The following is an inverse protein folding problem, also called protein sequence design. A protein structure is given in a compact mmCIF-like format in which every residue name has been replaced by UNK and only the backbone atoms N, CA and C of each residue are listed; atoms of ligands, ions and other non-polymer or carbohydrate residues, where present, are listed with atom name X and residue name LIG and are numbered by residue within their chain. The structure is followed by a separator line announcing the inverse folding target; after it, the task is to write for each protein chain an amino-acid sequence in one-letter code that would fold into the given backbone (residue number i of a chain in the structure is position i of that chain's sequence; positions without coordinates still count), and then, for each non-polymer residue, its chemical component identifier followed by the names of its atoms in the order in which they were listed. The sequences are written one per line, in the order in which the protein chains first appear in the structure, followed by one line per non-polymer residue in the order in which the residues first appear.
data_IF_994622790558
#
_entry.id   IF_994622790558
#
_cell.length_a   1.000
_cell.length_b   1.000
_cell.length_c   1.000
_cell.angle_alpha   90.00
_cell.angle_beta   90.00
_cell.angle_gamma   90.00
#
_symmetry.space_group_name_H-M   'P 1'
#
loop_
_entity.id
_entity.type
_entity.pdbx_description
1 polymer ?
#
# COMPACT_ATOMS: atom_id res chain seq x y z
N UNK A 1 3.02 58.20 -4.60
CA UNK A 1 4.15 56.55 -4.03
C UNK A 1 4.70 56.25 -4.03
N UNK A 2 5.91 56.82 -3.76
CA UNK A 2 7.15 56.29 -4.37
C UNK A 2 7.30 54.75 -4.90
N UNK A 3 8.51 55.02 -5.66
CA UNK A 3 8.22 52.95 -6.56
C UNK A 3 8.89 52.28 -5.39
N UNK A 4 9.32 52.74 -4.30
CA UNK A 4 9.77 51.09 -3.44
C UNK A 4 8.56 50.95 -2.56
N UNK A 5 7.48 51.77 -2.33
CA UNK A 5 6.15 51.12 -1.76
C UNK A 5 5.07 50.38 -2.34
N UNK A 6 4.99 50.47 -3.89
CA UNK A 6 4.99 49.39 -4.98
C UNK A 6 5.62 48.47 -4.87
N UNK A 7 6.72 48.20 -5.15
CA UNK A 7 7.43 46.80 -5.17
C UNK A 7 7.02 46.46 -4.05
N UNK A 8 7.43 47.06 -2.72
CA UNK A 8 7.29 45.94 -1.09
C UNK A 8 5.66 45.83 -0.92
N UNK A 9 4.92 46.29 -1.81
CA UNK A 9 3.26 46.05 -2.05
C UNK A 9 3.30 44.72 -2.93
N UNK A 10 3.83 44.92 -4.15
CA UNK A 10 3.78 43.50 -5.11
C UNK A 10 4.42 42.40 -4.38
N UNK A 11 5.70 42.57 -3.70
CA UNK A 11 6.42 41.32 -2.64
C UNK A 11 5.46 40.55 -1.97
N UNK A 12 4.74 41.91 -0.96
CA UNK A 12 3.75 41.40 -0.19
C UNK A 12 2.64 40.43 -0.14
N UNK A 13 1.96 41.19 -1.72
CA UNK A 13 0.76 40.27 -2.57
C UNK A 13 1.24 38.95 -3.05
N UNK A 14 2.40 38.79 -3.64
CA UNK A 14 2.66 37.87 -4.36
C UNK A 14 2.81 36.91 -2.78
N UNK A 15 3.87 36.87 -1.67
CA UNK A 15 4.37 36.00 -1.06
C UNK A 15 2.66 35.72 0.61
N UNK A 16 1.26 36.60 -0.02
CA UNK A 16 -0.07 36.05 0.56
C UNK A 16 -0.26 35.47 -0.39
N UNK A 17 -0.45 35.52 -1.86
CA UNK A 17 -0.99 34.56 -2.84
C UNK A 17 -0.46 33.35 -2.91
N UNK A 18 0.97 33.13 -2.61
CA UNK A 18 1.90 32.10 -2.41
C UNK A 18 1.43 31.24 -1.30
N UNK A 19 1.28 31.96 0.02
CA UNK A 19 -0.13 31.24 0.86
C UNK A 19 -0.88 30.86 0.94
N UNK A 20 -2.11 31.22 0.39
CA UNK A 20 -3.16 31.29 0.23
C UNK A 20 -3.17 29.58 -1.12
N UNK A 21 -1.92 30.15 -1.85
CA UNK A 21 -2.78 28.63 -2.88
C UNK A 21 -2.78 27.42 -2.93
N UNK A 22 -2.40 27.12 -1.46
CA UNK A 22 -2.86 25.58 -0.45
C UNK A 22 -4.49 25.83 -1.26
N UNK A 23 -5.32 26.27 -0.16
CA UNK A 23 -6.76 27.01 -0.56
C UNK A 23 -7.26 26.18 -1.94
N UNK A 24 -6.39 26.46 -2.82
CA UNK A 24 -7.14 26.29 -4.41
C UNK A 24 -6.67 24.76 -4.96
N UNK A 25 -5.52 24.49 -4.99
CA UNK A 25 -5.04 23.06 -4.92
C UNK A 25 -5.07 22.30 -4.50
N UNK A 26 -5.25 21.99 -3.16
CA UNK A 26 -5.62 21.00 -2.15
C UNK A 26 -4.75 19.31 -1.97
N UNK A 27 -3.02 19.72 -2.93
CA UNK A 27 -2.44 19.31 -3.08
C UNK A 27 -0.91 19.17 -1.87
N UNK A 28 -0.90 18.24 -1.21
CA UNK A 28 0.08 18.26 -0.65
C UNK A 28 1.38 18.58 -1.55
N UNK A 29 2.77 19.48 -1.22
CA UNK A 29 3.50 19.33 -2.14
C UNK A 29 4.82 20.51 -1.88
N UNK A 30 6.17 19.92 -2.32
CA UNK A 30 7.11 21.06 -2.21
C UNK A 30 7.08 22.40 -2.58
N UNK A 31 7.09 23.48 -2.39
CA UNK A 31 8.01 24.08 -1.36
C UNK A 31 6.99 24.27 -0.05
N UNK A 32 5.43 24.15 -0.61
CA UNK A 32 4.55 24.21 0.61
C UNK A 32 4.01 23.58 1.05
N UNK A 33 3.75 22.34 1.94
CA UNK A 33 3.31 21.24 2.73
C UNK A 33 1.94 22.13 3.62
N UNK A 34 1.02 21.35 2.35
CA UNK A 34 -0.55 22.13 2.63
C UNK A 34 -1.37 21.54 4.16
N UNK A 35 -0.53 20.71 4.47
CA UNK A 35 -1.19 19.52 5.40
C UNK A 35 -2.32 18.88 5.21
N UNK A 36 -3.16 18.71 4.16
CA UNK A 36 -4.42 17.91 3.57
C UNK A 36 -4.42 16.89 4.61
N UNK A 37 -3.49 16.46 4.65
CA UNK A 37 -3.50 14.71 5.33
C UNK A 37 -4.71 14.68 6.19
N UNK A 38 -5.25 15.51 6.98
CA UNK A 38 -6.17 15.62 7.56
C UNK A 38 -7.61 16.10 7.32
N UNK A 39 -7.79 17.09 6.16
CA UNK A 39 -8.56 17.33 6.04
C UNK A 39 -9.42 16.51 4.46
N UNK A 40 -9.14 15.94 3.38
CA UNK A 40 -9.27 15.51 2.90
C UNK A 40 -9.88 13.98 3.11
N UNK A 41 -11.21 13.68 2.61
CA UNK A 41 -11.56 12.37 2.56
C UNK A 41 -10.90 11.46 1.81
N UNK A 42 -10.40 10.38 2.34
CA UNK A 42 -9.27 9.38 1.50
C UNK A 42 -10.61 8.42 1.06
N UNK A 43 -11.71 9.12 1.10
CA UNK A 43 -12.55 7.57 1.41
C UNK A 43 -12.74 6.40 1.69
N UNK A 44 -13.90 5.47 1.57
CA UNK A 44 -14.21 4.22 2.49
C UNK A 44 -13.53 3.35 1.89
N UNK A 45 -13.31 3.11 0.41
CA UNK A 45 -12.87 1.62 0.17
C UNK A 45 -11.15 2.04 -0.09
N UNK A 46 -10.48 1.11 -0.20
CA UNK A 46 -8.97 0.87 0.23
C UNK A 46 -8.56 -0.18 -0.99
N UNK A 47 -7.68 0.13 -2.00
CA UNK A 47 -7.32 -1.00 -2.74
C UNK A 47 -5.91 -1.59 -2.10
N UNK A 48 -5.46 -2.92 -1.71
CA UNK A 48 -4.62 -2.89 -1.21
C UNK A 48 -3.62 -4.25 -1.79
N UNK A 49 -2.28 -3.79 -2.39
CA UNK A 49 -1.94 -5.05 -3.24
C UNK A 49 -0.90 -5.82 -2.35
N UNK A 50 -0.64 -6.84 -1.73
CA UNK A 50 -0.28 -7.81 -0.67
C UNK A 50 -0.03 -8.80 -1.14
N UNK A 51 0.46 -9.69 0.08
CA UNK A 51 0.88 -11.05 -0.33
C UNK A 51 0.16 -11.68 0.98
N UNK A 52 -0.25 -12.59 0.69
CA UNK A 52 -1.16 -13.88 1.84
C UNK A 52 -0.54 -15.64 1.80
N UNK A 53 -0.90 -15.84 2.80
CA UNK A 53 -0.99 -17.70 3.07
C UNK A 53 -2.68 -18.14 3.09
N UNK A 54 -2.48 -18.89 1.92
CA UNK A 54 -4.01 -19.79 1.96
C UNK A 54 -3.52 -21.10 3.05
N UNK A 55 -3.92 -21.47 3.82
CA UNK A 55 -4.53 -22.94 4.75
C UNK A 55 -4.75 -23.85 4.04
N UNK A 56 -4.73 -24.84 4.44
CA UNK A 56 -5.18 -26.10 4.27
C UNK A 56 -6.18 -26.26 4.40
N UNK A 57 -7.46 -25.71 5.40
CA UNK A 57 -8.59 -25.28 5.74
C UNK A 57 -9.33 -24.02 4.42
N UNK A 58 -8.33 -23.90 3.69
CA UNK A 58 -8.31 -22.64 2.81
C UNK A 58 -8.74 -20.70 3.31
N UNK A 59 -8.13 -20.82 4.53
CA UNK A 59 -8.52 -19.68 4.90
C UNK A 59 -7.54 -18.79 4.61
N UNK A 60 -7.47 -17.80 4.47
CA UNK A 60 -6.58 -16.75 3.72
C UNK A 60 -6.08 -15.62 4.73
N UNK A 61 -4.59 -15.49 4.92
CA UNK A 61 -3.80 -14.93 6.15
C UNK A 61 -2.82 -13.95 5.48
N UNK A 62 -2.91 -12.69 5.87
CA UNK A 62 -1.49 -11.14 5.83
C UNK A 62 -0.24 -12.15 5.90
N UNK A 63 0.64 -12.38 5.26
CA UNK A 63 2.08 -12.81 5.34
C UNK A 63 3.20 -11.73 6.26
N UNK A 64 3.78 -12.25 6.83
CA UNK A 64 4.47 -10.97 7.57
C UNK A 64 5.44 -10.57 6.69
N UNK A 65 5.77 -9.45 6.68
CA UNK A 65 6.87 -8.14 5.82
C UNK A 65 8.38 -9.13 5.51
N UNK A 66 8.83 -9.49 6.53
CA UNK A 66 10.00 -10.13 6.51
C UNK A 66 10.10 -11.53 5.37
N UNK A 67 9.21 -11.65 5.14
CA UNK A 67 8.75 -12.73 3.57
C UNK A 67 9.56 -12.34 2.88
N UNK A 68 8.76 -10.75 2.64
CA UNK A 68 8.80 -10.16 1.62
C UNK A 68 10.27 -9.52 1.49
N UNK A 69 11.33 -9.77 2.40
CA UNK A 69 12.92 -8.78 2.31
C UNK A 69 12.87 -7.78 3.33
N UNK A 70 11.93 -7.30 4.06
CA UNK A 70 11.86 -6.18 4.77
C UNK A 70 11.09 -6.55 6.36
N UNK A 71 11.26 -5.74 7.32
CA UNK A 71 10.48 -5.50 8.53
C UNK A 71 9.60 -4.16 8.52
N UNK A 72 9.49 -3.43 7.38
CA UNK A 72 8.59 -2.41 6.83
C UNK A 72 7.63 -2.67 5.80
N UNK A 73 6.29 -2.69 6.60
CA UNK A 73 4.70 -2.90 6.41
C UNK A 73 4.54 -1.64 5.24
N UNK A 74 4.87 -0.92 5.32
CA UNK A 74 4.23 0.26 3.48
C UNK A 74 5.87 -0.44 2.71
N UNK A 75 7.05 -0.59 2.82
CA UNK A 75 8.09 -1.54 1.85
C UNK A 75 7.45 -2.39 1.46
N UNK A 76 7.74 -3.76 1.88
CA UNK A 76 6.19 -4.30 1.67
C UNK A 76 5.24 -4.01 0.96
N UNK A 77 4.25 -3.40 1.68
CA UNK A 77 3.26 -3.29 0.53
C UNK A 77 3.59 -2.70 -1.47
N UNK A 78 4.21 -1.46 -0.37
CA UNK A 78 5.12 -1.14 -1.84
C UNK A 78 5.51 -2.24 -2.99
N UNK A 79 5.93 -3.24 -2.71
CA UNK A 79 6.79 -4.29 -3.23
C UNK A 79 5.70 -5.03 -4.12
N UNK A 80 4.73 -5.39 -3.02
CA UNK A 80 3.56 -6.44 -3.66
C UNK A 80 3.04 -5.65 -4.62
N UNK A 81 2.51 -3.96 -4.17
CA UNK A 81 2.22 -2.90 -5.28
C UNK A 81 2.80 -3.11 -7.04
N UNK A 82 3.94 -3.02 -6.57
CA UNK A 82 4.78 -3.13 -7.76
C UNK A 82 4.70 -4.45 -8.54
N UNK A 83 5.02 -5.07 -8.01
CA UNK A 83 4.94 -6.98 -8.52
C UNK A 83 3.19 -6.90 -9.37
N UNK A 84 2.84 -6.62 -8.56
CA UNK A 84 0.75 -6.84 -9.24
C UNK A 84 0.51 -5.94 -10.69
N UNK A 85 1.97 -4.78 -10.79
CA UNK A 85 1.38 -4.70 -12.10
C UNK A 85 1.98 -5.34 -13.40
N UNK A 86 2.44 -6.71 -13.31
CA UNK A 86 2.79 -7.23 -14.06
C UNK A 86 2.71 -9.09 -13.58
N UNK A 87 2.40 -9.73 -14.83
CA UNK A 87 2.13 -11.15 -14.20
C UNK A 87 3.44 -11.70 -13.69
N UNK A 88 4.93 -11.64 -14.90
CA UNK A 88 5.77 -12.03 -14.90
C UNK A 88 6.69 -11.29 -13.45
N UNK A 89 6.47 -10.34 -12.78
CA UNK A 89 6.81 -10.08 -11.48
C UNK A 89 5.94 -10.76 -10.62
N UNK A 90 4.68 -10.59 -10.60
CA UNK A 90 3.66 -11.38 -9.53
C UNK A 90 4.33 -12.73 -9.51
N UNK A 91 4.22 -13.26 -10.22
CA UNK A 91 4.82 -15.18 -10.42
C UNK A 91 6.38 -14.90 -9.54
N UNK A 92 6.86 -13.99 -10.24
CA UNK A 92 8.85 -14.00 -9.33
C UNK A 92 8.67 -13.61 -7.77
N UNK A 93 7.74 -12.49 -7.59
CA UNK A 93 7.26 -12.63 -6.04
C UNK A 93 6.76 -13.78 -5.07
N UNK A 94 6.04 -14.29 -6.12
CA UNK A 94 5.30 -15.44 -5.28
C UNK A 94 6.22 -16.61 -5.16
N UNK A 95 6.87 -16.64 -6.05
CA UNK A 95 7.80 -17.95 -6.24
C UNK A 95 8.73 -17.60 -5.03
N UNK A 96 9.36 -16.59 -4.84
CA UNK A 96 10.27 -16.08 -3.89
C UNK A 96 9.70 -15.91 -1.99
N UNK A 97 8.24 -15.64 -2.14
CA UNK A 97 7.73 -15.40 -0.96
C UNK A 97 7.63 -17.10 -0.33
N UNK A 98 6.84 -17.96 -1.40
CA UNK A 98 6.82 -19.52 -1.20
C UNK A 98 8.48 -19.81 -0.50
N UNK A 99 9.34 -19.97 -1.26
CA UNK A 99 10.55 -20.31 -0.81
C UNK A 99 10.66 -19.75 0.46
N UNK A 100 10.84 -18.51 0.83
CA UNK A 100 10.87 -17.91 1.95
C UNK A 100 9.81 -18.39 3.31
N UNK A 101 9.00 -18.62 2.90
CA UNK A 101 7.87 -19.73 3.92
C UNK A 101 8.13 -20.88 4.31
N UNK A 102 8.58 -21.74 2.94
CA UNK A 102 9.30 -22.70 3.35
C UNK A 102 10.67 -23.32 4.34
N UNK A 103 11.17 -22.01 4.60
CA UNK A 103 12.39 -21.70 5.55
C UNK A 103 12.34 -21.36 6.49
N UNK A 104 11.17 -20.69 6.69
CA UNK A 104 10.65 -20.17 8.31
C UNK A 104 9.65 -21.08 9.01
N UNK A 105 10.80 -21.68 9.65
CA UNK A 105 10.17 -23.07 10.46
C UNK A 105 9.13 -22.97 11.56
N UNK A 106 8.57 -21.44 12.08
CA UNK A 106 7.53 -21.10 12.53
C UNK A 106 6.10 -21.60 11.46
N UNK A 107 6.16 -20.97 10.47
CA UNK A 107 5.19 -21.06 9.79
C UNK A 107 5.12 -22.28 8.27
N UNK A 108 5.92 -22.79 8.07
CA UNK A 108 6.36 -23.60 7.03
C UNK A 108 5.09 -24.71 6.85
N UNK A 109 4.34 -25.06 8.19
CA UNK A 109 3.67 -26.33 8.08
C UNK A 109 1.52 -25.57 7.80
N UNK A 110 1.92 -23.99 8.16
CA UNK A 110 0.55 -23.35 8.62
C UNK A 110 0.07 -23.07 6.98
N UNK A 111 0.49 -23.10 5.74
CA UNK A 111 0.07 -22.66 4.70
C UNK A 111 0.34 -23.39 3.64
N UNK A 112 -0.48 -23.73 2.28
CA UNK A 112 -0.32 -24.71 1.24
C UNK A 112 0.30 -23.96 0.43
N UNK A 113 -0.32 -22.59 -0.09
CA UNK A 113 -0.15 -21.97 -0.94
C UNK A 113 0.57 -20.19 -0.31
N UNK A 114 1.01 -19.57 -1.33
CA UNK A 114 1.25 -18.15 -1.05
C UNK A 114 0.34 -17.67 -2.00
N UNK A 115 -0.49 -16.52 -2.13
CA UNK A 115 -1.33 -15.67 -3.18
C UNK A 115 -0.64 -14.27 -2.97
N UNK A 116 -0.32 -13.27 -4.67
CA UNK A 116 -0.28 -12.37 -4.73
C UNK A 116 -1.43 -12.04 -5.21
N UNK A 117 -1.99 -10.19 -4.66
CA UNK A 117 -3.12 -10.18 -4.83
C UNK A 117 -3.69 -8.55 -4.81
N UNK A 118 -4.44 -8.28 -5.31
CA UNK A 118 -4.46 -6.74 -5.24
C UNK A 118 -6.36 -6.95 -4.49
N UNK A 119 -6.43 -6.25 -3.16
CA UNK A 119 -8.27 -6.57 -2.88
C UNK A 119 -8.44 -5.39 -2.74
N UNK A 120 -10.33 -5.15 -2.36
CA UNK A 120 -10.59 -3.86 -2.07
C UNK A 120 -11.10 -4.00 -0.58
N UNK A 121 -10.94 -3.42 0.31
CA UNK A 121 -11.54 -3.31 1.86
C UNK A 121 -12.24 -2.10 1.53
N UNK A 122 -13.40 -2.12 2.52
CA UNK A 122 -14.17 -1.55 3.48
C UNK A 122 -13.56 -0.99 4.48
N UNK A 123 -12.79 -0.05 4.57
CA UNK A 123 -12.19 0.46 5.90
C UNK A 123 -12.83 0.54 6.95
N UNK A 124 -14.23 0.74 7.08
CA UNK A 124 -15.00 0.70 8.56
C UNK A 124 -15.44 -0.80 8.96
N UNK A 125 -16.31 -1.35 7.28
CA UNK A 125 -16.40 -2.56 8.04
C UNK A 125 -15.23 -3.65 8.55
N UNK A 126 -14.00 -3.41 7.92
CA UNK A 126 -12.65 -4.37 8.04
C UNK A 126 -12.74 -4.90 9.25
N UNK A 127 -12.64 -3.66 10.62
CA UNK A 127 -12.52 -4.19 11.74
C UNK A 127 -13.54 -4.80 12.60
N UNK A 128 -14.54 -5.18 11.76
CA UNK A 128 -15.78 -6.49 12.25
C UNK A 128 -15.51 -7.64 11.32
N UNK A 129 -15.34 -7.59 9.93
CA UNK A 129 -15.34 -9.12 9.13
C UNK A 129 -13.78 -8.93 8.66
N UNK A 130 -12.61 -8.67 9.36
CA UNK A 130 -11.40 -8.46 8.11
C UNK A 130 -11.59 -9.26 6.91
N UNK A 131 -12.32 -9.17 6.56
CA UNK A 131 -12.41 -9.68 4.73
C UNK A 131 -12.66 -8.12 3.63
N UNK A 132 -11.66 -8.84 2.56
CA UNK A 132 -12.24 -7.66 1.45
C UNK A 132 -13.91 -8.50 0.81
N UNK A 133 -14.16 -7.18 0.15
CA UNK A 133 -15.00 -6.56 -0.50
C UNK A 133 -15.09 -7.83 -2.24
N UNK A 134 -13.86 -7.52 -2.79
CA UNK A 134 -13.30 -7.94 -3.92
C UNK A 134 -12.14 -8.26 -3.92
N UNK A 135 -11.34 -8.67 -5.09
CA UNK A 135 -10.13 -9.15 -5.26
C UNK A 135 -9.63 -9.43 -6.21
N UNK A 136 -7.98 -9.03 -7.07
CA UNK A 136 -7.79 -9.83 -8.38
C UNK A 136 -6.59 -10.30 -7.46
N UNK A 137 -6.45 -11.84 -8.45
CA UNK A 137 -5.10 -13.17 -7.81
C UNK A 137 -4.51 -12.70 -9.02
N UNK A 138 -2.98 -12.35 -8.73
CA UNK A 138 -2.11 -12.25 -9.69
C UNK A 138 -1.26 -12.96 -10.11
N UNK A 139 -1.00 -14.07 -8.61
CA UNK A 139 -0.01 -15.28 -8.93
C UNK A 139 -0.35 -16.17 -7.78
N UNK A 140 -0.15 -17.23 -7.57
CA UNK A 140 -0.45 -18.68 -6.77
C UNK A 140 0.43 -19.51 -6.91
N UNK A 141 1.31 -19.66 -5.87
CA UNK A 141 2.56 -20.83 -5.97
C UNK A 141 1.93 -21.38 -4.92
N UNK A 142 2.17 -22.91 -4.81
CA UNK A 142 2.37 -24.01 -3.72
C UNK A 142 3.66 -23.69 -3.21
N UNK A 143 3.47 -23.60 -1.76
CA UNK A 143 4.41 -24.19 -0.62
C UNK A 143 4.93 -25.65 -0.44
N UNK A 144 6.11 -25.87 -1.29
CA UNK A 144 6.20 -27.22 -1.15
C UNK A 144 6.59 -27.59 -0.01
N UNK A 145 6.27 -28.73 0.56
CA UNK A 145 5.67 -29.43 1.74
C UNK A 145 4.24 -29.18 2.47
N UNK A 146 3.10 -28.56 2.09
CA UNK A 146 1.83 -28.69 1.90
C UNK A 146 1.39 -29.82 1.54
N UNK A 147 1.38 -31.41 2.24
CA UNK A 147 0.56 -32.53 2.12
C UNK A 147 -0.51 -32.30 1.86
N UNK A 148 -1.21 -33.63 0.62
CA UNK A 148 -2.26 -33.79 0.84
C UNK A 148 -3.02 -33.99 2.37
#
# INVERSE_FOLDING_TARGET
MSREHVAWGLVGAVLLALLLWPLVDGRDGFPLSTYPMFSEDRGRIVRLAHVVGRTAGGEVRPLPPRLLGTFEVMQAAQTARIASKRSDHADRLCTRVAAALHDDAALATEFVAVEVRTDRYDIVAYWQTGRPLDGTLHASCPVAGGAT
#
